data_IF_301147469814
#
_entry.id   IF_301147469814
#
_cell.length_a   1.000
_cell.length_b   1.000
_cell.length_c   1.000
_cell.angle_alpha   90.00
_cell.angle_beta   90.00
_cell.angle_gamma   90.00
#
_symmetry.space_group_name_H-M   'P 1'
#
loop_
_entity.id
_entity.type
_entity.pdbx_description
1 polymer ?
#
# COMPACT_ATOMS: atom_id res chain seq x y z
N UNK A 1 4.63 -4.88 -8.03
CA UNK A 1 3.97 -5.44 -7.16
C UNK A 1 5.53 -5.54 -6.05
N UNK A 2 5.55 -5.12 -4.80
CA UNK A 2 7.00 -5.67 -3.94
C UNK A 2 5.99 -6.66 -2.78
N UNK A 3 7.05 -7.79 -3.68
CA UNK A 3 7.18 -8.67 -2.87
C UNK A 3 7.22 -9.17 -2.00
N UNK A 4 8.43 -9.04 -1.25
CA UNK A 4 8.56 -8.83 0.33
C UNK A 4 7.38 -8.42 1.42
N UNK A 5 7.04 -7.05 0.99
CA UNK A 5 5.84 -6.98 1.89
C UNK A 5 4.52 -7.56 2.14
N UNK A 6 4.51 -8.19 0.95
CA UNK A 6 2.69 -9.11 1.19
C UNK A 6 3.27 -10.89 1.41
N UNK A 7 4.49 -11.54 1.32
CA UNK A 7 4.91 -12.45 1.85
C UNK A 7 4.14 -12.56 2.88
N UNK A 8 3.77 -11.69 3.99
CA UNK A 8 3.39 -12.21 5.74
C UNK A 8 1.65 -11.73 5.57
N UNK A 9 1.32 -10.69 4.37
CA UNK A 9 0.05 -10.96 4.11
C UNK A 9 -0.91 -11.68 3.84
N UNK A 10 -2.23 -12.42 4.80
CA UNK A 10 -2.96 -13.51 4.29
C UNK A 10 -3.71 -12.87 3.41
N UNK A 11 -3.68 -14.21 2.05
CA UNK A 11 -4.14 -13.94 0.75
C UNK A 11 -5.87 -13.69 1.03
N UNK A 12 -6.42 -13.39 1.50
CA UNK A 12 -7.73 -12.88 1.87
C UNK A 12 -8.08 -11.31 1.47
N UNK A 13 -6.29 -10.69 2.50
CA UNK A 13 -6.47 -9.24 2.01
C UNK A 13 -5.30 -9.04 1.43
N UNK A 14 -4.75 -9.99 0.57
CA UNK A 14 -3.41 -9.57 -0.59
C UNK A 14 -4.11 -8.40 -2.05
N UNK A 15 -5.02 -8.88 -2.23
CA UNK A 15 -5.78 -7.90 -3.48
C UNK A 15 -5.80 -6.61 -2.72
N UNK A 16 -6.41 -6.26 -1.85
CA UNK A 16 -6.92 -4.75 -1.04
C UNK A 16 -5.31 -4.33 -0.73
N UNK A 17 -4.18 -5.05 -0.01
CA UNK A 17 -2.79 -4.50 -0.08
C UNK A 17 -2.24 -4.54 -1.14
N UNK A 18 -2.48 -5.02 -1.84
CA UNK A 18 -1.96 -4.20 -3.07
C UNK A 18 -2.10 -3.12 -3.76
N UNK A 19 -3.47 -3.12 -3.88
CA UNK A 19 -4.19 -2.10 -4.10
C UNK A 19 -3.70 -0.53 -3.56
N UNK A 20 -3.85 -0.89 -1.99
CA UNK A 20 -2.98 0.27 -0.96
C UNK A 20 -1.88 0.81 -1.77
N UNK A 21 -0.97 -0.91 -1.79
CA UNK A 21 0.41 -0.09 -2.21
C UNK A 21 0.71 0.56 -3.49
N UNK A 22 -0.27 0.07 -4.24
CA UNK A 22 -0.13 0.79 -5.68
C UNK A 22 -0.59 1.75 -5.78
N UNK A 23 -1.52 2.82 -4.86
CA UNK A 23 -1.55 3.71 -4.98
C UNK A 23 -0.22 5.00 -3.71
N UNK A 24 0.49 4.24 -2.89
CA UNK A 24 1.47 4.60 -2.57
C UNK A 24 2.58 5.14 -3.30
N UNK A 25 3.06 4.29 -4.25
CA UNK A 25 4.40 3.98 -4.60
C UNK A 25 3.80 4.62 -6.49
N UNK A 26 2.74 4.55 -6.86
CA UNK A 26 2.44 5.32 -8.06
C UNK A 26 2.03 6.71 -7.81
N UNK A 27 2.39 7.31 -6.43
CA UNK A 27 1.69 8.54 -6.20
C UNK A 27 2.65 9.81 -6.75
N UNK A 28 2.15 11.10 -7.75
CA UNK A 28 2.93 11.81 -8.55
C UNK A 28 4.21 12.45 -7.76
N UNK A 29 3.24 13.14 -6.58
CA UNK A 29 4.30 13.91 -5.16
C UNK A 29 4.19 13.11 -4.29
N UNK A 30 5.51 13.61 -3.68
CA UNK A 30 5.75 12.75 -2.24
C UNK A 30 5.12 13.05 -1.16
N UNK A 31 4.40 14.37 -1.27
CA UNK A 31 2.88 14.62 0.21
C UNK A 31 1.84 13.61 -0.38
N UNK A 32 1.22 13.28 -1.54
CA UNK A 32 0.62 12.43 -1.43
C UNK A 32 0.78 10.89 -1.51
N UNK A 33 2.60 10.70 -1.20
CA UNK A 33 2.71 9.01 -1.30
C UNK A 33 2.46 9.17 0.62
N UNK A 34 2.37 10.12 0.85
CA UNK A 34 3.19 10.23 2.88
C UNK A 34 1.29 10.16 3.24
N UNK A 35 0.69 11.33 2.46
CA UNK A 35 -0.78 10.81 2.87
C UNK A 35 -1.84 9.74 2.73
N UNK A 36 -1.36 8.68 1.18
CA UNK A 36 -2.11 7.50 1.61
C UNK A 36 -0.86 5.86 2.79
N UNK A 37 0.26 6.28 2.67
CA UNK A 37 0.81 5.75 3.74
C UNK A 37 0.11 5.81 5.11
N UNK A 38 -0.18 7.44 5.36
CA UNK A 38 -0.80 7.88 6.76
C UNK A 38 -2.61 6.71 6.53
N UNK A 39 -3.06 6.76 5.48
CA UNK A 39 -4.76 6.63 5.74
C UNK A 39 -4.20 5.06 5.70
N UNK A 40 -3.13 4.20 5.02
CA UNK A 40 -2.66 3.11 5.31
C UNK A 40 -2.86 2.41 6.36
N UNK A 41 -1.96 2.94 7.34
CA UNK A 41 -1.90 3.34 8.62
C UNK A 41 -2.82 2.91 9.76
N UNK A 42 -3.75 3.77 9.53
CA UNK A 42 -4.82 3.81 10.32
C UNK A 42 -5.86 3.03 10.61
N UNK A 43 -5.82 1.79 9.03
CA UNK A 43 -6.77 0.81 9.06
C UNK A 43 -6.67 -0.39 9.92
#
# INVERSE_FOLDING_TARGET
MIRNNIKNVSYKYYKEFCLDLKTIYGAINLEEAQENLELFGQK
#
